data_IF_736539661262
#
_entry.id   IF_736539661262
#
_cell.length_a   1.000
_cell.length_b   1.000
_cell.length_c   1.000
_cell.angle_alpha   90.00
_cell.angle_beta   90.00
_cell.angle_gamma   90.00
#
_symmetry.space_group_name_H-M   'P 1'
#
loop_
_entity.id
_entity.type
_entity.pdbx_description
1 polymer ?
#
# COMPACT_ATOMS: atom_id res chain seq x y z
N UNK A 1 22.37 -47.57 -56.00
CA UNK A 1 23.22 -47.34 -54.90
C UNK A 1 23.06 -45.85 -53.89
N UNK A 2 22.81 -46.46 -52.99
CA UNK A 2 22.90 -45.13 -51.38
C UNK A 2 23.17 -43.62 -51.92
N UNK A 3 22.14 -43.19 -51.33
CA UNK A 3 22.80 -41.71 -50.83
C UNK A 3 21.50 -41.74 -49.40
N UNK A 4 22.22 -41.24 -48.55
CA UNK A 4 21.32 -41.27 -47.13
C UNK A 4 20.55 -39.88 -46.58
N UNK A 5 19.49 -40.51 -45.42
CA UNK A 5 18.48 -39.09 -45.24
C UNK A 5 19.61 -38.27 -44.29
N UNK A 6 19.67 -37.03 -44.17
CA UNK A 6 20.25 -36.21 -42.87
C UNK A 6 19.15 -34.68 -43.12
N UNK A 7 18.13 -35.05 -41.79
CA UNK A 7 17.36 -34.48 -41.80
C UNK A 7 17.72 -33.68 -40.01
N UNK A 8 17.99 -32.17 -40.05
CA UNK A 8 18.47 -31.27 -39.09
C UNK A 8 17.28 -31.04 -38.13
N UNK A 9 17.07 -31.63 -37.30
CA UNK A 9 16.39 -31.40 -36.15
C UNK A 9 17.20 -29.87 -35.40
N UNK A 10 16.52 -28.46 -35.12
CA UNK A 10 17.46 -27.95 -34.88
C UNK A 10 16.57 -28.14 -33.02
N UNK A 11 17.10 -28.66 -32.38
CA UNK A 11 16.71 -28.21 -30.91
C UNK A 11 16.90 -27.24 -30.33
N UNK A 12 15.58 -26.35 -30.03
CA UNK A 12 15.49 -24.81 -29.48
C UNK A 12 15.27 -25.19 -28.01
N UNK A 13 16.86 -24.41 -27.65
CA UNK A 13 17.03 -24.31 -26.58
C UNK A 13 15.92 -23.58 -25.54
N UNK A 14 14.99 -23.98 -25.06
CA UNK A 14 14.29 -23.04 -23.98
C UNK A 14 15.22 -22.23 -23.06
N UNK A 15 15.37 -21.10 -23.32
CA UNK A 15 16.13 -20.17 -22.03
C UNK A 15 15.12 -20.02 -21.04
N UNK A 16 15.29 -20.42 -19.68
CA UNK A 16 15.24 -20.77 -18.34
C UNK A 16 14.39 -18.83 -18.22
N UNK A 17 13.33 -19.02 -18.04
CA UNK A 17 12.63 -17.80 -17.56
C UNK A 17 13.24 -17.11 -16.60
N UNK A 18 14.04 -15.94 -16.72
CA UNK A 18 13.80 -14.51 -15.93
C UNK A 18 12.70 -14.07 -15.46
N UNK A 19 12.27 -14.97 -14.40
CA UNK A 19 10.74 -13.86 -14.14
C UNK A 19 11.60 -12.28 -14.26
N UNK A 20 10.15 -11.44 -14.26
CA UNK A 20 10.53 -10.23 -14.12
C UNK A 20 10.79 -9.38 -13.28
N UNK A 21 11.18 -8.98 -12.98
CA UNK A 21 11.86 -7.30 -11.84
C UNK A 21 10.62 -7.79 -10.95
N UNK A 22 10.80 -7.99 -9.58
CA UNK A 22 9.82 -8.04 -9.02
C UNK A 22 9.63 -6.20 -8.72
N UNK A 23 8.46 -5.31 -8.92
CA UNK A 23 7.77 -4.45 -8.31
C UNK A 23 8.27 -5.22 -6.84
N UNK A 24 9.10 -4.46 -5.77
CA UNK A 24 9.57 -4.91 -4.38
C UNK A 24 8.01 -4.85 -3.58
N UNK A 25 8.02 -6.39 -2.99
CA UNK A 25 6.83 -6.90 -2.19
C UNK A 25 6.72 -5.94 -0.53
N UNK A 26 5.81 -5.53 -0.61
CA UNK A 26 5.51 -4.72 0.89
C UNK A 26 6.03 -5.75 2.11
N UNK A 27 6.53 -5.31 2.66
CA UNK A 27 6.93 -5.15 3.80
C UNK A 27 5.84 -4.86 4.59
N UNK A 28 5.33 -5.28 6.08
CA UNK A 28 4.21 -5.12 6.69
C UNK A 28 4.35 -3.58 7.47
N UNK A 29 5.32 -3.31 7.51
CA UNK A 29 5.34 -1.80 7.80
C UNK A 29 5.57 -0.59 7.00
N UNK A 30 5.97 -0.96 5.71
CA UNK A 30 6.54 0.21 4.65
C UNK A 30 5.09 -0.01 3.90
N UNK A 31 3.56 -1.14 4.30
CA UNK A 31 2.13 -1.28 4.33
C UNK A 31 1.43 0.11 5.03
N UNK A 32 1.80 -0.20 6.58
CA UNK A 32 1.00 0.87 7.71
C UNK A 32 1.45 2.26 7.33
N UNK A 33 2.88 2.19 6.61
CA UNK A 33 3.20 3.50 6.31
C UNK A 33 2.92 4.31 5.02
N UNK A 34 2.22 3.76 3.97
CA UNK A 34 1.50 3.57 3.34
C UNK A 34 -0.08 3.90 3.65
N UNK A 35 -1.03 3.27 4.64
CA UNK A 35 -2.00 3.63 4.91
C UNK A 35 -1.69 4.94 6.06
N UNK A 36 -1.05 5.16 6.60
CA UNK A 36 -0.88 6.72 7.54
C UNK A 36 -1.09 7.51 6.33
N UNK A 37 0.19 7.17 5.26
CA UNK A 37 0.14 8.41 4.12
C UNK A 37 -0.89 8.97 3.48
N UNK A 38 -2.23 7.97 3.20
CA UNK A 38 -2.96 7.65 2.46
C UNK A 38 -4.32 8.60 3.68
N UNK A 39 -4.18 8.37 4.89
CA UNK A 39 -4.84 9.24 6.10
C UNK A 39 -4.37 10.95 5.92
N UNK A 40 -3.51 10.66 5.89
CA UNK A 40 -2.65 12.11 5.76
C UNK A 40 -3.07 12.75 4.85
N UNK A 41 -3.18 12.46 3.51
CA UNK A 41 -3.38 12.93 2.28
C UNK A 41 -5.22 13.25 2.21
N UNK A 42 -5.41 11.82 2.67
CA UNK A 42 -7.13 12.10 2.80
C UNK A 42 -7.67 13.75 3.87
N UNK A 43 -6.88 14.29 4.79
CA UNK A 43 -7.40 14.82 6.00
C UNK A 43 -6.46 16.49 5.43
N UNK A 44 -5.31 16.08 4.77
CA UNK A 44 -4.80 17.17 3.81
C UNK A 44 -5.72 17.77 3.11
N UNK A 45 -6.20 16.72 1.91
CA UNK A 45 -7.33 17.53 0.96
C UNK A 45 -8.66 17.49 1.93
N UNK A 46 -8.96 17.34 2.53
CA UNK A 46 -9.73 17.74 3.45
C UNK A 46 -10.03 19.17 3.90
N UNK A 47 -8.36 19.52 4.39
CA UNK A 47 -8.30 20.84 5.19
C UNK A 47 -8.26 22.25 3.90
N UNK A 48 -8.13 22.07 2.80
CA UNK A 48 -8.36 22.34 1.29
C UNK A 48 -9.76 22.85 1.15
N UNK A 49 -10.57 21.93 1.68
CA UNK A 49 -12.71 22.20 1.76
C UNK A 49 -12.90 22.95 2.78
N UNK A 50 -12.61 22.57 3.60
CA UNK A 50 -13.28 22.70 5.46
C UNK A 50 -12.38 23.70 6.12
N UNK A 51 -11.51 23.98 6.09
CA UNK A 51 -10.80 24.25 7.16
C UNK A 51 -11.37 25.75 7.64
N UNK A 52 -11.96 26.28 6.45
CA UNK A 52 -12.72 27.58 6.64
C UNK A 52 -14.07 27.68 6.59
N UNK A 53 -14.86 26.42 6.93
CA UNK A 53 -16.32 26.11 6.61
C UNK A 53 -16.53 25.33 7.59
N UNK A 54 -15.89 24.71 8.59
CA UNK A 54 -15.90 23.75 9.70
C UNK A 54 -15.18 24.38 11.00
N UNK A 55 -14.99 25.10 11.86
CA UNK A 55 -14.48 25.25 13.45
C UNK A 55 -14.10 23.79 13.76
N UNK A 56 -15.13 22.83 13.73
CA UNK A 56 -14.35 21.66 14.19
C UNK A 56 -13.35 20.94 13.70
N UNK A 57 -13.44 20.91 12.47
CA UNK A 57 -12.63 20.68 11.49
C UNK A 57 -10.76 20.92 11.21
N UNK A 58 -11.13 22.29 11.71
CA UNK A 58 -10.11 23.21 11.68
C UNK A 58 -9.42 22.66 12.88
N UNK A 59 -10.29 22.76 14.07
CA UNK A 59 -9.57 21.72 15.44
C UNK A 59 -8.88 21.36 15.49
N UNK A 60 -9.48 20.09 15.61
CA UNK A 60 -9.45 18.64 15.49
C UNK A 60 -8.10 18.30 14.15
N UNK A 61 -8.18 18.81 12.72
CA UNK A 61 -6.85 18.54 11.77
C UNK A 61 -5.62 19.21 12.54
N UNK A 62 -5.57 20.56 12.92
CA UNK A 62 -4.85 20.73 14.00
C UNK A 62 -4.22 20.22 14.98
N UNK A 63 -4.85 19.74 15.88
CA UNK A 63 -4.40 18.53 17.16
C UNK A 63 -3.84 17.35 15.79
N UNK A 64 -4.51 16.60 15.26
CA UNK A 64 -4.05 15.64 14.68
C UNK A 64 -2.49 15.93 13.76
N UNK A 65 -2.38 17.11 13.43
CA UNK A 65 -0.92 17.34 13.11
C UNK A 65 0.22 17.66 13.85
N UNK A 66 -0.40 18.40 14.70
CA UNK A 66 0.35 18.42 16.60
C UNK A 66 0.61 17.55 16.69
N UNK A 67 -0.02 16.36 17.88
CA UNK A 67 0.23 14.96 18.15
C UNK A 67 0.72 14.33 17.37
N UNK A 68 0.91 14.38 15.52
CA UNK A 68 1.00 12.86 15.20
C UNK A 68 2.31 13.48 14.12
N UNK A 69 2.88 14.26 14.31
CA UNK A 69 3.51 15.20 13.49
C UNK A 69 5.04 14.23 13.10
N UNK A 70 5.45 13.39 14.24
CA UNK A 70 6.43 12.59 14.21
C UNK A 70 6.50 11.37 13.96
N UNK A 71 4.96 11.14 14.05
CA UNK A 71 4.95 9.25 13.45
C UNK A 71 4.40 9.48 11.87
N UNK A 72 4.03 10.72 11.39
CA UNK A 72 3.77 11.09 9.65
C UNK A 72 4.69 11.33 9.08
N UNK A 73 6.06 11.86 9.94
CA UNK A 73 7.43 11.80 9.43
C UNK A 73 7.97 10.29 9.06
N UNK A 74 7.82 9.67 10.46
CA UNK A 74 8.49 8.76 10.33
C UNK A 74 8.04 7.73 8.95
N UNK A 75 6.55 7.75 8.89
CA UNK A 75 6.01 7.08 7.83
C UNK A 75 6.47 7.40 6.07
N UNK A 76 6.72 8.80 6.51
CA UNK A 76 6.80 9.15 4.83
C UNK A 76 8.52 8.88 4.72
N UNK A 77 9.31 8.93 5.84
CA UNK A 77 10.76 8.40 5.78
C UNK A 77 10.74 6.63 5.31
N UNK A 78 10.02 6.43 5.72
CA UNK A 78 9.58 4.59 5.50
C UNK A 78 9.25 4.49 4.07
N UNK A 79 8.61 4.99 3.77
CA UNK A 79 8.25 5.13 2.15
C UNK A 79 9.21 5.17 1.45
N UNK A 80 10.19 6.82 1.39
CA UNK A 80 10.90 7.08 1.14
C UNK A 80 12.11 6.00 0.76
N UNK A 81 12.07 5.56 1.34
CA UNK A 81 13.18 3.87 1.94
C UNK A 81 12.71 2.99 1.39
N UNK A 82 11.62 2.83 0.88
CA UNK A 82 10.63 1.36 0.12
C UNK A 82 11.15 2.07 -1.09
N UNK A 83 10.71 2.67 -1.77
CA UNK A 83 10.96 3.23 -2.82
C UNK A 83 12.75 3.73 -3.49
N UNK A 84 13.27 3.73 -2.84
CA UNK A 84 15.09 3.86 -3.12
C UNK A 84 14.89 3.50 -4.32
N UNK A 85 15.44 4.38 -5.33
CA UNK A 85 15.85 3.80 -6.56
C UNK A 85 15.66 3.41 -7.63
N UNK A 86 13.87 3.61 -7.60
CA UNK A 86 12.98 3.33 -8.41
C UNK A 86 12.02 4.39 -8.83
N UNK A 87 11.79 4.89 -9.94
CA UNK A 87 10.76 6.16 -9.89
C UNK A 87 9.37 5.67 -9.52
N UNK A 88 9.20 4.61 -9.10
CA UNK A 88 7.66 4.33 -8.65
C UNK A 88 7.06 5.23 -7.36
N UNK A 89 7.93 5.87 -6.40
CA UNK A 89 7.70 6.56 -5.30
C UNK A 89 6.71 8.00 -5.75
N UNK A 90 7.14 8.03 -6.96
CA UNK A 90 6.38 9.67 -7.61
C UNK A 90 4.65 8.98 -7.97
N UNK A 91 4.68 7.69 -9.07
CA UNK A 91 3.41 7.15 -9.13
C UNK A 91 2.84 6.93 -7.85
N UNK A 92 3.14 5.76 -7.36
CA UNK A 92 2.31 5.64 -5.82
C UNK A 92 2.21 7.00 -5.79
N UNK A 93 2.70 8.04 -5.36
CA UNK A 93 1.91 9.35 -4.60
C UNK A 93 1.14 10.19 -5.28
N UNK A 94 1.12 9.99 -6.94
CA UNK A 94 -0.32 10.39 -7.30
C UNK A 94 -1.69 9.74 -7.39
N UNK A 95 -0.47 8.07 -7.34
CA UNK A 95 -2.15 7.16 -7.34
C UNK A 95 -2.80 7.41 -5.74
N UNK A 96 -1.85 7.78 -4.36
CA UNK A 96 -2.05 7.79 -3.04
C UNK A 96 -3.44 9.40 -2.97
N UNK A 97 -2.76 10.62 -3.56
CA UNK A 97 -3.87 11.33 -4.34
C UNK A 97 -5.02 11.04 -4.50
N UNK A 98 -5.20 10.30 -5.58
CA UNK A 98 -6.46 10.21 -6.19
C UNK A 98 -6.86 9.19 -5.53
N UNK A 99 -6.66 8.46 -5.03
CA UNK A 99 -7.12 7.60 -3.93
C UNK A 99 -7.88 8.40 -2.50
N UNK A 100 -6.81 9.01 -2.07
CA UNK A 100 -7.65 9.60 -1.16
C UNK A 100 -8.41 10.64 -1.24
N UNK A 101 -8.53 11.23 -2.65
CA UNK A 101 -9.59 12.51 -2.79
C UNK A 101 -10.94 11.91 -3.27
N UNK A 102 -10.31 10.37 -3.61
CA UNK A 102 -12.02 9.21 -3.90
C UNK A 102 -12.12 8.93 -2.55
N UNK A 103 -11.57 8.59 -1.73
CA UNK A 103 -12.51 8.43 -0.24
C UNK A 103 -12.70 9.66 0.63
N UNK A 104 -12.35 10.87 0.23
CA UNK A 104 -13.02 11.72 0.88
C UNK A 104 -14.13 12.27 -0.10
N UNK A 105 -14.69 12.05 -0.93
CA UNK A 105 -15.73 12.07 -2.15
C UNK A 105 -17.12 11.74 -1.39
N UNK A 106 -18.34 12.49 -1.21
CA UNK A 106 -19.15 12.30 -0.40
C UNK A 106 -19.31 12.59 1.09
N UNK A 107 -17.79 12.90 1.70
CA UNK A 107 -17.94 13.18 3.20
C UNK A 107 -18.11 14.58 3.40
N UNK A 108 -19.36 15.01 3.91
CA UNK A 108 -19.49 16.41 4.61
C UNK A 108 -18.03 16.92 5.27
N UNK A 109 -18.14 18.07 5.78
CA UNK A 109 -17.05 18.52 6.73
C UNK A 109 -17.44 18.32 8.40
N UNK A 110 -17.97 17.61 8.82
CA UNK A 110 -18.58 17.41 9.67
C UNK A 110 -18.46 15.80 9.69
N UNK A 111 -18.46 15.15 9.14
CA UNK A 111 -18.17 13.74 8.46
C UNK A 111 -16.59 13.70 9.02
N UNK A 112 -16.03 14.70 8.11
CA UNK A 112 -14.38 14.52 7.87
C UNK A 112 -13.85 15.53 9.77
N UNK A 113 -14.46 16.36 9.99
CA UNK A 113 -14.15 16.43 11.36
C UNK A 113 -14.27 15.40 12.58
N UNK A 114 -14.65 14.63 12.04
CA UNK A 114 -15.43 13.26 12.91
C UNK A 114 -13.99 12.03 12.94
N UNK A 115 -13.43 12.13 11.98
CA UNK A 115 -12.48 11.09 11.22
C UNK A 115 -10.83 12.17 12.01
N UNK A 116 -10.88 13.32 11.70
CA UNK A 116 -9.57 14.04 12.07
C UNK A 116 -9.90 13.91 13.66
N UNK A 117 -10.56 14.14 14.33
CA UNK A 117 -10.96 13.57 15.83
C UNK A 117 -10.09 12.52 16.40
N UNK A 118 -10.87 11.43 15.80
CA UNK A 118 -9.91 10.15 15.77
C UNK A 118 -8.69 10.10 15.28
N UNK A 119 -8.26 9.86 14.50
CA UNK A 119 -7.21 10.51 13.84
C UNK A 119 -5.80 11.07 14.68
N UNK A 120 -6.37 12.09 15.76
CA UNK A 120 -6.27 13.08 16.93
C UNK A 120 -5.74 11.98 17.62
N UNK A 121 -6.56 11.82 18.01
CA UNK A 121 -6.48 10.71 19.75
C UNK A 121 -5.46 9.35 19.08
N UNK A 122 -4.73 9.52 18.34
CA UNK A 122 -3.72 7.91 18.01
C UNK A 122 -2.38 8.38 18.63
N UNK A 123 -2.25 9.30 19.67
CA UNK A 123 -0.83 9.47 20.54
C UNK A 123 0.28 9.34 19.80
N UNK A 124 0.45 10.03 18.69
CA UNK A 124 1.58 9.40 18.29
C UNK A 124 1.92 8.66 18.07
N UNK A 125 1.42 7.52 17.63
CA UNK A 125 1.61 6.52 16.79
C UNK A 125 1.50 5.74 15.82
N UNK A 126 2.20 5.45 14.76
CA UNK A 126 2.16 4.86 13.15
C UNK A 126 1.27 3.80 13.46
N UNK A 127 1.27 2.76 14.67
CA UNK A 127 0.65 1.55 14.51
C UNK A 127 -1.08 2.54 15.00
N UNK A 128 -1.29 2.67 15.42
CA UNK A 128 -2.34 3.67 16.05
C UNK A 128 -3.04 4.17 14.59
N UNK A 129 -2.27 5.12 14.41
CA UNK A 129 -2.36 5.75 12.96
C UNK A 129 -2.74 4.99 11.37
N UNK A 130 -2.20 3.78 11.55
CA UNK A 130 -2.29 2.63 10.70
C UNK A 130 -3.77 1.83 10.82
N UNK A 131 -3.89 1.50 11.94
CA UNK A 131 -5.08 0.69 12.71
C UNK A 131 -6.38 1.64 12.42
N UNK A 132 -6.42 2.46 12.84
CA UNK A 132 -7.30 3.49 12.31
C UNK A 132 -7.65 3.45 10.81
N UNK A 133 -6.30 3.77 9.65
CA UNK A 133 -7.00 3.85 8.31
C UNK A 133 -7.32 2.73 7.93
N UNK A 134 -6.93 1.28 8.89
CA UNK A 134 -7.74 0.24 8.23
C UNK A 134 -8.76 0.25 8.74
N UNK A 135 -9.15 0.28 9.57
CA UNK A 135 -11.37 0.79 9.62
C UNK A 135 -11.45 1.09 9.04
N UNK A 136 -10.81 2.49 8.38
CA UNK A 136 -11.67 3.43 7.54
C UNK A 136 -11.76 2.80 5.90
N UNK A 137 -10.76 1.70 6.10
CA UNK A 137 -10.20 0.75 4.55
C UNK A 137 -9.38 1.76 3.46
N UNK A 138 -9.04 2.84 4.32
CA UNK A 138 -7.43 3.02 3.78
C UNK A 138 -6.74 2.32 3.57
N UNK A 139 -7.09 1.67 2.04
CA UNK A 139 -6.20 0.97 1.10
C UNK A 139 -5.02 1.19 0.19
N UNK A 140 -3.69 1.35 0.11
CA UNK A 140 -3.09 1.84 -0.90
C UNK A 140 -2.84 0.63 -1.60
N UNK A 141 -3.83 1.59 -2.87
CA UNK A 141 -3.87 0.95 -4.28
C UNK A 141 -2.22 0.83 -5.27
N UNK A 142 -1.66 -0.17 -5.78
CA UNK A 142 -0.75 -0.02 -6.53
C UNK A 142 1.07 -1.10 -5.51
N UNK A 143 0.25 -1.67 -4.92
CA UNK A 143 0.66 -2.60 -4.16
C UNK A 143 0.47 -4.05 -4.08
N UNK A 144 1.05 -5.20 -5.51
CA UNK A 144 -0.22 -5.98 -5.20
C UNK A 144 0.34 -7.41 -3.91
N UNK A 145 -0.94 -7.37 -2.92
CA UNK A 145 -0.68 -8.11 -1.80
C UNK A 145 0.50 -7.78 -1.07
N UNK A 146 0.75 -7.51 -0.04
CA UNK A 146 1.34 -7.74 1.18
C UNK A 146 1.69 -9.15 0.94
N UNK A 147 2.96 -9.60 0.78
CA UNK A 147 3.83 -10.59 0.09
C UNK A 147 2.55 -11.68 0.77
N UNK A 148 1.85 -12.64 -0.07
CA UNK A 148 1.00 -13.56 0.75
C UNK A 148 2.03 -14.30 1.66
N UNK A 149 1.61 -14.72 3.20
CA UNK A 149 1.78 -15.89 3.54
C UNK A 149 1.68 -16.81 2.97
N UNK A 150 2.23 -17.74 1.89
CA UNK A 150 2.20 -18.72 1.46
C UNK A 150 2.04 -19.86 2.27
N UNK A 151 0.17 -20.06 2.37
CA UNK A 151 0.18 -21.02 3.26
C UNK A 151 0.42 -22.22 2.66
N UNK A 152 1.74 -22.86 3.00
CA UNK A 152 3.05 -24.07 2.33
C UNK A 152 1.11 -24.90 2.32
N UNK A 153 1.01 -25.37 1.20
CA UNK A 153 -0.20 -26.78 1.34
C UNK A 153 0.59 -27.74 1.92
N UNK A 154 0.69 -28.76 2.97
CA UNK A 154 0.77 -29.79 3.85
C UNK A 154 0.48 -30.59 2.18
N UNK A 155 1.05 -31.08 1.36
CA UNK A 155 0.75 -32.21 0.64
C UNK A 155 0.92 -33.55 2.03
N UNK A 156 0.05 -33.55 2.57
CA UNK A 156 0.20 -35.46 2.89
C UNK A 156 0.32 -36.19 1.70
N UNK A 157 1.53 -36.81 1.64
CA UNK A 157 1.33 -37.75 0.70
C UNK A 157 0.43 -39.32 1.24
N UNK A 158 -0.81 -39.50 1.22
CA UNK A 158 -1.09 -40.42 0.88
C UNK A 158 -0.78 -41.52 0.26
N UNK A 159 -0.13 -42.17 0.35
CA UNK A 159 0.67 -43.50 -0.39
C UNK A 159 -0.54 -44.40 -0.35
N UNK A 160 -1.59 -44.17 -1.46
CA UNK A 160 -2.32 -45.36 -1.64
C UNK A 160 -1.48 -46.20 -2.32
N UNK A 161 -0.64 -47.17 -1.49
CA UNK A 161 -0.46 -48.59 -2.15
C UNK A 161 -1.19 -49.51 -2.15
N UNK A 162 -2.05 -49.85 -3.14
CA UNK A 162 -3.25 -50.66 -2.97
C UNK A 162 -2.14 -52.19 -3.40
N UNK A 163 -2.49 -53.09 -2.91
CA UNK A 163 -2.48 -54.67 -3.15
C UNK A 163 -3.60 -55.41 -2.20
#
# INVERSE_FOLDING_TARGET
MKRLLQSFAVITAFAAATAPVQAACWDAAAFEAAQVRQLETMLTAAAARCETRSPAFAAHYGTFRAVNGAALASAQARLQRHFAGAGEGQVFSASLATQAASAARGLSCDDMAVLARIAADSGGSVEALARFASSADLRPQGGAETCRAEAVPIRIALNASGQ
#
